data_IF_229469144263
#
_entry.id   IF_229469144263
#
_cell.length_a   1.000
_cell.length_b   1.000
_cell.length_c   1.000
_cell.angle_alpha   90.00
_cell.angle_beta   90.00
_cell.angle_gamma   90.00
#
_symmetry.space_group_name_H-M   'P 1'
#
loop_
_entity.id
_entity.type
_entity.pdbx_description
1 polymer ?
#
# COMPACT_ATOMS: atom_id res chain seq x y z
N UNK A 1 -15.77 5.10 -1.72
CA UNK A 1 -16.57 6.51 -2.35
C UNK A 1 -15.11 7.22 -2.96
N UNK A 2 -14.33 7.77 -2.33
CA UNK A 2 -13.28 7.95 -3.39
C UNK A 2 -12.73 6.83 -4.06
N UNK A 3 -13.08 5.77 -3.13
CA UNK A 3 -12.25 4.68 -3.87
C UNK A 3 -13.05 4.45 -5.26
N UNK A 4 -14.38 4.47 -5.47
CA UNK A 4 -14.79 4.95 -6.49
C UNK A 4 -15.31 3.52 -7.32
N UNK A 5 -14.82 3.58 -8.82
CA UNK A 5 -15.40 2.03 -8.77
C UNK A 5 -14.50 0.54 -9.11
N UNK A 6 -13.32 0.73 -9.47
CA UNK A 6 -12.73 -0.03 -9.42
C UNK A 6 -11.21 0.51 -8.54
N UNK A 7 -10.98 -0.30 -8.47
CA UNK A 7 -9.36 -0.32 -7.10
C UNK A 7 -8.45 -1.33 -7.01
N UNK A 8 -7.15 -1.15 -7.06
CA UNK A 8 -6.29 -2.41 -6.99
C UNK A 8 -6.18 -2.41 -5.32
N UNK A 9 -6.08 -3.36 -5.27
CA UNK A 9 -5.36 -3.77 -3.56
C UNK A 9 -3.67 -4.78 -4.41
N UNK A 10 -2.98 -4.13 -3.35
CA UNK A 10 -1.39 -4.93 -3.57
C UNK A 10 -1.04 -4.96 -2.54
N UNK A 11 0.29 -5.66 -2.54
CA UNK A 11 0.92 -5.63 -1.01
C UNK A 11 1.84 -4.30 -1.12
N UNK A 12 1.80 -3.43 0.08
CA UNK A 12 2.57 -2.59 0.42
C UNK A 12 3.43 -2.77 0.89
N UNK A 13 4.67 -1.62 1.14
CA UNK A 13 5.74 -1.67 2.20
C UNK A 13 5.29 -1.42 3.45
N UNK A 14 6.00 -2.16 4.92
CA UNK A 14 5.94 -2.02 5.94
C UNK A 14 4.89 -3.37 6.28
N UNK A 15 4.61 -4.09 5.71
CA UNK A 15 3.79 -5.11 5.34
C UNK A 15 2.37 -4.52 5.62
N UNK A 16 1.80 -3.12 5.14
CA UNK A 16 0.50 -3.14 5.09
C UNK A 16 0.23 -2.97 3.08
N UNK A 17 -1.27 -2.59 2.87
CA UNK A 17 -1.51 -2.84 1.75
C UNK A 17 -1.78 -1.76 1.10
N UNK A 18 -1.37 -1.56 0.24
CA UNK A 18 -1.86 -0.50 -0.74
C UNK A 18 -2.97 -0.26 -1.73
N UNK A 19 -3.80 0.47 -1.87
CA UNK A 19 -4.98 0.70 -2.55
C UNK A 19 -4.39 1.29 -3.38
N UNK A 20 -4.90 1.37 -4.94
CA UNK A 20 -5.02 2.37 -5.61
C UNK A 20 -5.93 2.55 -6.89
N UNK A 21 -6.33 3.98 -7.18
CA UNK A 21 -7.43 3.83 -7.85
C UNK A 21 -6.42 3.42 -9.90
N UNK A 22 -7.77 3.66 -10.43
CA UNK A 22 -7.08 2.80 -11.53
C UNK A 22 -6.28 3.43 -12.45
N UNK A 23 -6.66 4.78 -12.16
CA UNK A 23 -5.45 6.08 -12.89
C UNK A 23 -4.23 5.98 -12.23
N UNK A 24 -3.95 5.71 -10.79
CA UNK A 24 -2.97 5.85 -10.07
C UNK A 24 -2.09 4.72 -10.26
N UNK A 25 -3.32 3.38 -10.21
CA UNK A 25 -2.19 2.28 -10.81
C UNK A 25 -1.74 2.02 -12.49
N UNK A 26 -2.30 2.51 -12.96
CA UNK A 26 -1.76 2.53 -14.28
C UNK A 26 -0.38 3.23 -14.52
N UNK A 27 0.08 4.98 -13.75
CA UNK A 27 1.03 5.44 -13.62
C UNK A 27 2.17 4.22 -12.77
N UNK A 28 1.90 3.68 -11.53
CA UNK A 28 2.63 2.98 -11.06
C UNK A 28 3.23 1.50 -12.04
N UNK A 29 2.14 1.24 -12.57
CA UNK A 29 2.37 0.25 -13.20
C UNK A 29 2.96 0.25 -14.43
N UNK A 30 3.19 1.38 -15.45
CA UNK A 30 4.01 1.65 -16.42
C UNK A 30 5.66 2.57 -15.85
N UNK A 31 5.50 2.55 -14.69
CA UNK A 31 6.68 3.20 -13.92
C UNK A 31 7.26 1.66 -13.60
N UNK A 32 6.99 0.67 -13.28
CA UNK A 32 7.47 -0.25 -12.66
C UNK A 32 8.31 -1.02 -14.04
N UNK A 33 7.32 -0.79 -15.03
CA UNK A 33 6.67 -1.54 -16.65
C UNK A 33 8.65 -1.17 -17.25
N UNK A 34 8.50 0.03 -16.90
CA UNK A 34 9.57 0.45 -17.62
C UNK A 34 11.04 0.26 -17.23
N UNK A 35 11.04 0.08 -15.95
CA UNK A 35 12.64 -0.28 -15.18
C UNK A 35 12.96 -2.11 -15.82
N UNK A 36 14.22 -1.68 -16.06
CA UNK A 36 15.13 -3.01 -16.82
C UNK A 36 14.88 -4.04 -15.81
N UNK A 37 14.44 -5.46 -16.22
CA UNK A 37 14.27 -6.45 -15.70
C UNK A 37 15.55 -7.47 -15.59
N UNK A 38 16.69 -7.08 -16.22
CA UNK A 38 18.02 -7.60 -15.85
C UNK A 38 18.25 -7.56 -14.75
N UNK A 39 17.96 -7.07 -13.16
CA UNK A 39 17.85 -6.43 -12.50
C UNK A 39 17.70 -7.86 -11.28
N UNK A 40 17.90 -7.90 -10.33
CA UNK A 40 17.00 -9.06 -9.52
C UNK A 40 16.15 -8.32 -8.93
N UNK A 41 16.56 -7.12 -8.55
CA UNK A 41 16.04 -6.29 -6.93
C UNK A 41 14.74 -5.64 -7.91
N UNK A 42 14.69 -5.45 -9.44
CA UNK A 42 13.36 -5.09 -10.00
C UNK A 42 12.80 -5.90 -10.47
N UNK A 43 13.01 -7.21 -10.80
CA UNK A 43 12.43 -8.73 -10.98
C UNK A 43 11.80 -8.68 -9.42
N UNK A 44 12.05 -8.76 -8.55
CA UNK A 44 11.87 -9.17 -7.18
C UNK A 44 10.39 -7.92 -6.74
N UNK A 45 10.79 -6.84 -7.38
CA UNK A 45 9.80 -5.87 -7.11
C UNK A 45 8.52 -6.07 -7.82
N UNK A 46 8.97 -6.30 -9.22
CA UNK A 46 7.39 -6.70 -10.33
C UNK A 46 6.65 -7.64 -9.45
N UNK A 47 7.60 -8.48 -9.23
CA UNK A 47 6.74 -9.79 -8.88
C UNK A 47 5.88 -9.32 -7.12
N UNK A 48 6.38 -8.80 -6.53
CA UNK A 48 6.18 -8.65 -5.60
C UNK A 48 4.63 -7.62 -5.54
N UNK A 49 4.51 -6.40 -6.56
CA UNK A 49 3.66 -5.65 -6.73
C UNK A 49 2.47 -5.84 -7.65
N UNK A 50 2.99 -6.66 -8.43
CA UNK A 50 2.20 -7.19 -9.72
C UNK A 50 1.57 -8.43 -9.72
N UNK A 51 2.51 -9.29 -8.66
CA UNK A 51 1.99 -10.90 -8.24
C UNK A 51 0.74 -10.77 -7.94
N UNK A 52 0.51 -9.90 -6.51
CA UNK A 52 -0.30 -9.86 -5.42
C UNK A 52 -0.78 -9.10 -6.13
N UNK A 53 -1.25 -7.88 -6.95
CA UNK A 53 -2.28 -7.07 -7.50
C UNK A 53 -3.71 -8.03 -7.56
N UNK A 54 -4.65 -7.06 -7.14
CA UNK A 54 -6.19 -7.77 -7.09
C UNK A 54 -6.93 -6.94 -7.36
N UNK A 55 -8.36 -6.60 -8.02
CA UNK A 55 -9.64 -6.09 -8.29
C UNK A 55 -9.90 -5.71 -6.15
N UNK A 56 -10.20 -5.19 -6.17
CA UNK A 56 -11.32 -4.60 -5.03
C UNK A 56 -12.76 -5.01 -4.86
N UNK A 57 -13.07 -5.74 -4.87
CA UNK A 57 -14.28 -6.08 -4.48
C UNK A 57 -15.18 -5.94 -3.05
N UNK A 58 -16.40 -5.30 -3.61
CA UNK A 58 -17.52 -4.59 -2.33
C UNK A 58 -18.70 -6.05 -2.21
N UNK A 59 -18.86 -6.17 -1.66
CA UNK A 59 -20.37 -6.94 -0.99
C UNK A 59 -21.40 -6.11 -1.31
N UNK A 60 -22.68 -6.49 -1.11
CA UNK A 60 -24.12 -5.49 -1.43
C UNK A 60 -23.97 -4.22 -0.02
N UNK A 61 -23.30 -4.87 1.60
CA UNK A 61 -23.28 -3.59 1.74
C UNK A 61 -22.39 -3.03 2.45
N UNK A 62 -21.62 -3.10 0.68
CA UNK A 62 -20.34 -1.97 0.83
C UNK A 62 -19.40 -1.94 1.11
N UNK A 63 -19.18 -3.57 1.86
CA UNK A 63 -18.09 -4.00 2.59
C UNK A 63 -16.77 -4.13 1.21
N UNK A 64 -15.79 -4.38 1.75
CA UNK A 64 -14.62 -4.41 1.18
C UNK A 64 -14.03 -5.75 1.05
N UNK A 65 -13.88 -7.01 0.31
CA UNK A 65 -13.44 -8.11 -0.10
C UNK A 65 -11.96 -8.34 0.17
N UNK A 66 -11.02 -8.05 1.24
CA UNK A 66 -9.64 -8.50 0.69
C UNK A 66 -9.17 -9.85 0.50
N UNK A 67 -8.52 -10.71 -0.54
CA UNK A 67 -8.14 -11.73 -0.55
C UNK A 67 -7.05 -12.18 0.61
N UNK A 68 -7.34 -13.65 0.56
CA UNK A 68 -7.08 -14.25 1.84
C UNK A 68 -5.55 -13.84 1.96
N UNK A 69 -4.49 -14.44 0.81
CA UNK A 69 -3.04 -13.96 0.94
C UNK A 69 -2.63 -12.63 0.99
N UNK A 70 -3.39 -11.49 0.45
CA UNK A 70 -3.40 -10.03 1.26
C UNK A 70 -3.43 -10.00 2.47
N UNK A 71 -4.45 -10.62 3.26
CA UNK A 71 -4.90 -10.35 4.41
C UNK A 71 -3.65 -11.14 5.48
N UNK A 72 -3.08 -12.22 4.96
CA UNK A 72 -2.31 -12.96 5.84
C UNK A 72 -0.95 -12.18 5.39
N UNK A 73 -0.48 -11.25 4.64
CA UNK A 73 0.24 -10.66 4.76
C UNK A 73 0.53 -9.44 5.38
N UNK A 74 -0.41 -8.73 5.60
CA UNK A 74 -0.44 -7.65 6.32
C UNK A 74 -1.23 -7.82 7.88
N UNK A 75 -1.39 -9.22 7.74
CA UNK A 75 -1.66 -9.86 9.16
C UNK A 75 -3.04 -9.14 9.82
N UNK A 76 -4.39 -8.82 9.07
CA UNK A 76 -5.17 -8.41 9.00
C UNK A 76 -5.97 -9.38 9.81
N UNK A 77 -6.43 -9.11 11.13
CA UNK A 77 -7.28 -9.53 12.09
C UNK A 77 -8.73 -9.48 11.92
N UNK A 78 -8.93 -8.69 13.56
CA UNK A 78 -10.18 -8.15 14.03
C UNK A 78 -10.14 -6.55 13.72
N UNK A 79 -9.31 -5.90 13.59
CA UNK A 79 -9.51 -4.22 13.57
C UNK A 79 -8.28 -3.94 12.81
N UNK A 80 -8.60 -2.92 11.40
CA UNK A 80 -7.74 -2.85 10.71
C UNK A 80 -8.11 -1.16 10.75
N UNK A 81 -6.82 -0.69 10.23
CA UNK A 81 -6.80 1.11 10.17
C UNK A 81 -6.28 1.36 8.22
N UNK A 82 -7.28 2.41 8.39
CA UNK A 82 -7.26 2.56 6.62
C UNK A 82 -6.46 4.44 6.86
N UNK A 83 -5.57 4.11 5.87
CA UNK A 83 -4.31 5.59 6.22
C UNK A 83 -4.30 6.12 4.79
N UNK A 84 -4.62 7.52 4.43
CA UNK A 84 -4.53 8.20 3.01
C UNK A 84 -3.23 8.68 3.55
N UNK A 85 -2.18 7.69 2.44
CA UNK A 85 -1.18 7.99 1.90
C UNK A 85 -0.77 9.35 1.22
N UNK A 86 -1.28 10.27 0.73
CA UNK A 86 -1.58 11.30 -0.34
C UNK A 86 -1.81 10.38 -1.77
N UNK A 87 -1.38 9.43 -2.15
CA UNK A 87 -1.57 8.83 -4.10
C UNK A 87 -1.84 7.73 -3.97
N UNK A 88 -1.86 6.92 -2.67
CA UNK A 88 -3.05 6.10 -2.47
C UNK A 88 -3.45 5.89 -0.56
N UNK A 89 -3.95 4.81 -0.69
CA UNK A 89 -4.30 4.04 0.66
C UNK A 89 -4.05 2.92 1.08
N UNK A 90 -3.79 3.27 2.98
CA UNK A 90 -3.03 2.23 2.87
C UNK A 90 -4.41 1.27 4.18
N UNK A 91 -3.75 -0.10 3.85
CA UNK A 91 -4.78 -0.93 4.83
C UNK A 91 -3.69 -1.64 6.27
N UNK A 92 -3.79 -1.35 7.13
CA UNK A 92 -3.31 -1.87 8.71
C UNK A 92 -3.62 -2.56 9.31
N UNK A 93 -3.20 -3.53 9.94
CA UNK A 93 -3.51 -4.43 11.14
C UNK A 93 -3.77 -3.17 12.18
N UNK A 94 -4.36 -3.09 12.89
CA UNK A 94 -4.43 -1.96 13.81
C UNK A 94 -3.05 -2.03 14.82
N UNK A 95 -2.87 -3.17 15.48
CA UNK A 95 -0.99 -3.58 16.37
C UNK A 95 -0.44 -3.15 15.77
N UNK A 96 -0.37 -3.73 14.32
CA UNK A 96 1.09 -3.19 13.68
C UNK A 96 0.99 -1.65 13.30
N UNK A 97 0.51 -1.19 12.98
CA UNK A 97 0.03 0.52 12.70
C UNK A 97 0.44 1.41 13.99
N UNK A 98 -0.17 0.84 15.44
CA UNK A 98 0.42 1.45 16.45
C UNK A 98 1.50 0.99 16.53
N UNK A 99 2.60 0.06 16.49
CA UNK A 99 3.91 -0.02 16.90
C UNK A 99 4.28 0.80 16.11
N UNK A 100 4.11 0.90 14.15
CA UNK A 100 4.80 1.55 13.78
C UNK A 100 5.08 2.86 13.96
N UNK A 101 3.51 3.46 13.90
CA UNK A 101 3.64 4.99 14.09
C UNK A 101 4.37 5.49 15.28
N UNK A 102 4.50 4.77 16.51
CA UNK A 102 5.09 4.92 17.96
C UNK A 102 6.53 5.45 17.44
N UNK A 103 6.68 3.88 16.72
CA UNK A 103 8.27 3.98 16.16
C UNK A 103 8.60 5.26 15.19
N UNK A 104 8.26 5.68 14.42
CA UNK A 104 8.18 6.48 13.40
C UNK A 104 8.20 7.99 14.22
N UNK A 105 7.38 8.08 15.15
CA UNK A 105 7.05 9.75 15.55
C UNK A 105 8.80 10.03 16.22
N UNK A 106 9.02 8.98 16.91
CA UNK A 106 10.49 9.42 17.97
C UNK A 106 11.54 9.83 16.76
N UNK A 107 11.41 9.38 15.70
CA UNK A 107 12.34 10.06 14.36
C UNK A 107 12.27 11.19 13.35
N UNK A 108 10.73 11.25 13.89
CA UNK A 108 10.54 11.89 12.53
C UNK A 108 11.15 13.41 12.29
N UNK A 109 12.13 13.62 13.28
CA UNK A 109 12.46 15.32 12.83
C UNK A 109 13.67 15.05 12.16
N UNK A 110 13.75 13.66 12.53
CA UNK A 110 15.54 13.36 11.33
C UNK A 110 14.71 13.01 10.03
N UNK A 111 14.03 12.57 10.05
CA UNK A 111 13.56 11.99 8.68
C UNK A 111 13.20 13.32 7.76
N UNK A 112 12.58 14.34 8.58
CA UNK A 112 12.32 15.83 7.97
C UNK A 112 13.40 16.23 7.25
N UNK A 113 14.64 15.97 7.76
CA UNK A 113 15.95 16.59 7.75
C UNK A 113 16.38 16.11 6.75
N UNK A 114 16.12 14.98 6.16
CA UNK A 114 16.64 14.13 5.53
C UNK A 114 15.98 14.46 4.29
N UNK A 115 14.84 15.63 3.80
CA UNK A 115 13.92 15.43 2.34
C UNK A 115 13.90 16.98 2.20
N UNK A 116 14.52 16.80 1.20
CA UNK A 116 14.57 18.16 0.78
C UNK A 116 13.22 19.08 0.01
N UNK A 117 13.26 20.39 0.49
CA UNK A 117 12.13 20.93 -0.12
C UNK A 117 10.52 20.75 1.00
N UNK A 118 10.78 19.80 2.11
CA UNK A 118 9.74 19.43 2.75
C UNK A 118 9.79 20.22 4.26
N UNK A 119 9.03 21.19 4.78
CA UNK A 119 8.72 22.13 5.54
C UNK A 119 7.74 21.42 6.56
N UNK A 120 7.92 21.46 7.61
CA UNK A 120 6.43 20.83 8.46
C UNK A 120 6.73 21.72 9.85
#
# INVERSE_FOLDING_TARGET
EQLGDLCIVTKGLDDCLAIYTQEAWKKISDALQSQSSTKASVRALKRFVFGSAAELEYDKQGRVLIPVPLREYASLDKQAVIVGAGDHVEIWSREKYDYYDDQVAESMEELVEGLEGIML
#
